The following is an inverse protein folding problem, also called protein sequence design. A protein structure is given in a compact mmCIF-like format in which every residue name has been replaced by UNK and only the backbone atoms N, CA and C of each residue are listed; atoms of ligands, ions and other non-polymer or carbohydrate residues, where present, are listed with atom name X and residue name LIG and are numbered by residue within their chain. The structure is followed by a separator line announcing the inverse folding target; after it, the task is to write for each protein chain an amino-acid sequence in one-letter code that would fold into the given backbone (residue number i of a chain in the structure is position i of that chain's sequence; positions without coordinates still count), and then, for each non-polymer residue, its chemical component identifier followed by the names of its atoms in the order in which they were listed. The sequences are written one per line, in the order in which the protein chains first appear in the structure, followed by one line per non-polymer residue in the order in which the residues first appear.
data_IF_526300226602
#
_entry.id   IF_526300226602
#
_cell.length_a   1.000
_cell.length_b   1.000
_cell.length_c   1.000
_cell.angle_alpha   90.00
_cell.angle_beta   90.00
_cell.angle_gamma   90.00
#
_symmetry.space_group_name_H-M   'P 1'
#
loop_
_entity.id
_entity.type
_entity.pdbx_description
1 polymer ?
#
# COMPACT_ATOMS: atom_id res chain seq x y z
N UNK A 1 -9.82 16.36 2.19
CA UNK A 1 -8.40 14.41 2.38
C UNK A 1 -9.79 13.46 2.77
N UNK A 2 -9.69 12.60 2.15
CA UNK A 2 -10.26 10.95 2.74
C UNK A 2 -9.65 10.79 3.52
N UNK A 3 -10.46 10.50 4.62
CA UNK A 3 -10.16 9.82 5.61
C UNK A 3 -9.54 8.26 5.32
N UNK A 4 -8.44 8.30 5.12
CA UNK A 4 -7.51 6.80 5.36
C UNK A 4 -7.58 5.99 6.50
N UNK A 5 -8.29 4.99 6.65
CA UNK A 5 -7.71 4.11 7.89
C UNK A 5 -7.41 3.24 7.03
N UNK A 6 -6.37 2.18 8.10
CA UNK A 6 -6.04 1.32 8.16
C UNK A 6 -6.74 0.22 7.92
N UNK A 7 -7.59 -0.30 8.78
CA UNK A 7 -8.81 -1.17 9.14
C UNK A 7 -9.53 -0.95 7.64
N UNK A 8 -9.87 0.22 7.11
CA UNK A 8 -10.60 -0.16 5.96
C UNK A 8 -9.69 -0.36 4.49
N UNK A 9 -8.30 -0.62 4.23
CA UNK A 9 -7.64 -0.45 3.22
C UNK A 9 -7.58 -2.33 3.85
N UNK A 10 -7.37 -2.89 4.80
CA UNK A 10 -7.51 -4.51 4.95
C UNK A 10 -8.25 -4.81 5.16
N UNK A 11 -9.24 -4.25 4.93
CA UNK A 11 -10.68 -5.27 4.34
C UNK A 11 -11.02 -4.96 2.97
N UNK A 12 -10.23 -4.48 2.22
CA UNK A 12 -10.37 -3.86 0.66
C UNK A 12 -9.78 -5.23 -0.05
N UNK A 13 -10.66 -5.96 -0.65
CA UNK A 13 -10.13 -7.03 -1.06
C UNK A 13 -9.37 -6.86 -2.60
N UNK A 14 -9.53 -5.68 -3.04
CA UNK A 14 -8.78 -4.94 -4.31
C UNK A 14 -7.47 -4.56 -3.84
N UNK A 15 -7.08 -4.21 -2.73
CA UNK A 15 -5.68 -4.12 -2.44
C UNK A 15 -4.76 -5.23 -1.81
N UNK A 16 -3.79 -5.65 -2.74
CA UNK A 16 -2.84 -6.74 -2.04
C UNK A 16 -2.14 -6.08 -1.24
N UNK A 17 -2.03 -6.82 0.11
CA UNK A 17 -1.76 -6.37 1.22
C UNK A 17 -0.41 -7.32 1.45
N UNK A 18 0.56 -7.87 2.24
CA UNK A 18 1.49 -8.65 3.26
C UNK A 18 1.08 -7.88 4.88
N UNK A 19 1.02 -9.23 5.92
CA UNK A 19 1.34 -8.32 7.15
C UNK A 19 3.18 -9.28 7.19
N UNK A 20 3.83 -8.17 7.59
CA UNK A 20 5.60 -8.67 7.60
C UNK A 20 5.96 -8.30 9.44
N UNK A 21 6.37 -9.13 10.26
CA UNK A 21 6.53 -8.84 11.43
C UNK A 21 5.31 -8.71 12.09
N UNK A 22 4.29 -7.36 12.55
CA UNK A 22 4.04 -7.20 13.36
C UNK A 22 2.96 -5.70 12.45
N UNK A 23 3.13 -5.13 11.06
CA UNK A 23 3.25 -4.20 10.38
C UNK A 23 1.96 -4.93 8.92
N UNK A 24 1.35 -3.92 8.60
CA UNK A 24 0.58 -4.31 7.01
C UNK A 24 1.43 -3.76 6.11
N UNK A 25 1.79 -4.18 5.04
CA UNK A 25 2.40 -3.43 3.53
C UNK A 25 1.22 -3.54 2.45
N UNK A 26 0.91 -2.81 2.30
CA UNK A 26 0.02 -2.13 0.70
C UNK A 26 0.66 -2.36 -0.57
N UNK A 27 0.23 -2.93 -1.33
CA UNK A 27 0.74 -2.91 -2.83
C UNK A 27 1.12 -1.32 -3.09
N UNK A 28 1.83 -0.30 -3.03
CA UNK A 28 1.82 0.72 -3.72
C UNK A 28 0.91 0.91 -5.33
N UNK A 29 1.05 0.23 -6.16
CA UNK A 29 0.29 0.16 -7.38
C UNK A 29 -1.23 0.41 -7.06
N UNK A 30 -1.76 -1.06 -6.13
CA UNK A 30 -3.14 -1.28 -6.15
C UNK A 30 -3.63 0.10 -5.10
N UNK A 31 -2.93 1.04 -4.40
CA UNK A 31 -3.17 2.22 -3.58
C UNK A 31 -2.91 3.00 -4.28
N UNK A 32 -2.17 3.49 -5.16
CA UNK A 32 -2.17 4.63 -6.16
C UNK A 32 -3.23 4.59 -6.48
N UNK A 33 -3.69 3.25 -7.08
CA UNK A 33 -5.06 3.51 -7.87
C UNK A 33 -6.24 3.31 -7.15
N UNK A 34 -6.49 2.57 -5.58
CA UNK A 34 -7.26 3.35 -4.69
C UNK A 34 -7.86 4.85 -4.70
N UNK A 35 -6.33 5.48 -4.15
CA UNK A 35 -6.20 6.70 -3.84
C UNK A 35 -6.60 7.63 -5.01
N UNK A 36 -6.02 7.00 -6.88
CA UNK A 36 -6.05 8.09 -7.43
C UNK A 36 -5.10 9.30 -7.56
N UNK A 37 -4.03 9.04 -6.55
CA UNK A 37 -3.18 9.57 -5.97
C UNK A 37 -1.55 9.62 -6.73
N UNK A 38 -0.14 10.38 -7.03
CA UNK A 38 0.96 9.88 -7.26
C UNK A 38 1.31 9.09 -5.87
N UNK A 39 1.43 7.82 -5.73
CA UNK A 39 2.90 7.57 -4.04
C UNK A 39 4.12 7.38 -4.82
N UNK A 40 4.57 8.11 -5.84
CA UNK A 40 6.28 7.48 -6.64
C UNK A 40 6.70 8.02 -5.24
N UNK A 41 6.45 9.04 -4.36
CA UNK A 41 7.38 9.74 -3.27
C UNK A 41 7.40 9.03 -2.31
N UNK A 42 6.32 8.22 -1.89
CA UNK A 42 6.08 7.60 -0.74
C UNK A 42 7.73 6.14 -0.63
N UNK A 43 7.98 5.62 0.53
CA UNK A 43 9.25 5.02 0.63
C UNK A 43 8.67 3.51 0.48
N UNK A 44 9.25 2.48 -0.08
CA UNK A 44 8.27 1.58 -0.48
C UNK A 44 9.72 0.49 -0.31
N UNK A 45 9.22 -0.52 -0.02
CA UNK A 45 9.88 -1.76 0.28
C UNK A 45 9.83 -2.71 -0.74
N UNK A 46 10.47 -3.99 -1.22
CA UNK A 46 10.43 -4.83 -2.06
C UNK A 46 9.70 -6.16 -1.11
N UNK A 47 8.36 -6.44 -0.59
CA UNK A 47 8.08 -8.04 0.05
C UNK A 47 8.00 -9.08 -0.78
N UNK A 48 8.18 -10.08 -0.81
CA UNK A 48 7.49 -10.94 -1.68
C UNK A 48 6.12 -11.03 -1.13
N UNK A 49 5.07 -11.15 -1.77
CA UNK A 49 3.97 -11.69 -2.13
C UNK A 49 3.06 -12.62 -2.98
N UNK A 50 2.28 -13.20 -2.67
CA UNK A 50 1.76 -14.42 -3.17
C UNK A 50 0.49 -13.69 -3.76
N UNK A 51 0.40 -13.33 -5.40
CA UNK A 51 -0.44 -13.04 -5.93
C UNK A 51 -0.76 -14.01 -7.07
N UNK A 52 -1.86 -14.47 -7.26
CA UNK A 52 -2.64 -15.35 -8.58
C UNK A 52 -1.52 -17.01 -7.96
N UNK A 53 -1.52 -17.06 -6.75
CA UNK A 53 -0.43 -18.84 -6.52
C UNK A 53 1.11 -18.41 -6.63
N UNK A 54 1.68 -17.23 -7.41
CA UNK A 54 2.67 -17.07 -7.72
C UNK A 54 3.42 -16.16 -6.71
N UNK A 55 4.52 -16.38 -6.21
CA UNK A 55 5.53 -15.20 -5.25
C UNK A 55 5.88 -14.63 -5.99
N UNK A 56 5.81 -13.05 -5.99
CA UNK A 56 6.08 -12.09 -6.76
C UNK A 56 6.89 -11.20 -5.72
N UNK A 57 7.81 -10.48 -6.04
CA UNK A 57 8.65 -8.93 -4.89
C UNK A 57 8.03 -7.88 -5.78
N UNK A 58 6.84 -7.72 -4.92
CA UNK A 58 6.33 -6.33 -5.24
C UNK A 58 6.92 -5.20 -4.67
N UNK A 59 6.41 -4.13 -5.17
CA UNK A 59 7.06 -2.77 -4.30
C UNK A 59 5.73 -2.07 -3.46
N UNK A 60 6.22 -2.21 -1.99
CA UNK A 60 4.85 -2.23 -0.85
C UNK A 60 5.30 -0.83 0.28
N UNK A 61 4.74 -0.58 0.58
CA UNK A 61 5.02 0.58 1.79
C UNK A 61 3.44 0.30 3.04
N UNK A 62 3.95 0.62 4.14
CA UNK A 62 3.51 0.87 5.30
C UNK A 62 2.21 1.73 5.24
N UNK A 63 1.42 1.09 6.02
CA UNK A 63 0.43 2.39 5.80
C UNK A 63 0.40 3.98 6.37
N UNK A 64 1.69 3.73 7.30
CA UNK A 64 2.55 5.46 7.58
C UNK A 64 3.29 5.85 7.06
N UNK A 65 4.00 5.17 5.87
CA UNK A 65 4.99 5.70 5.09
C UNK A 65 3.81 6.04 3.94
N UNK A 66 2.66 5.47 3.75
CA UNK A 66 1.59 5.83 2.85
C UNK A 66 1.12 7.25 2.66
N UNK A 67 0.75 7.04 4.11
CA UNK A 67 -0.01 8.46 5.12
C UNK A 67 0.67 9.72 4.91
N UNK A 68 2.27 9.47 4.81
CA UNK A 68 3.30 10.62 5.26
C UNK A 68 3.59 11.07 4.24
N UNK A 69 3.99 10.20 3.20
CA UNK A 69 4.24 10.55 1.83
C UNK A 69 3.10 11.13 0.86
N UNK A 70 2.13 10.44 0.52
CA UNK A 70 0.94 11.09 0.32
C UNK A 70 1.46 12.73 0.41
N UNK A 71 2.18 13.45 -0.43
CA UNK A 71 1.86 14.72 -0.88
C UNK A 71 0.28 15.06 -1.37
N UNK A 72 -0.03 16.11 -0.20
CA UNK A 72 -1.51 16.71 -0.96
C UNK A 72 -0.69 18.07 -1.81
N UNK A 73 -1.25 17.45 -3.46
CA UNK A 73 -1.14 18.38 -4.54
C UNK A 73 -1.77 19.90 -4.20
N UNK A 74 -1.27 20.42 -3.54
CA UNK A 74 -1.32 22.10 -3.31
C UNK A 74 -1.67 22.92 -4.22
#
# INVERSE_FOLDING_TARGET
MTPLKEKLLIKEASINKVQFDKEWFFKLDDMAFYLKEDLSEVEFVYLPMFIDDEQEYVKCAAFDDITRGRKEIQ
#
